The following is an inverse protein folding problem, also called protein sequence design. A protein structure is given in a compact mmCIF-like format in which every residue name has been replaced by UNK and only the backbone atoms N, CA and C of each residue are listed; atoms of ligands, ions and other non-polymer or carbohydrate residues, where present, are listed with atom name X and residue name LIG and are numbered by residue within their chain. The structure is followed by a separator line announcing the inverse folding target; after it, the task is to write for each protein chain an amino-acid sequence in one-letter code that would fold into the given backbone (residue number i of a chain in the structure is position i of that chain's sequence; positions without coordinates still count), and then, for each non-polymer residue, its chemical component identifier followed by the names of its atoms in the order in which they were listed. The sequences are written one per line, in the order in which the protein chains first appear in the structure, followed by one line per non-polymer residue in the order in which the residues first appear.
data_IF_851906967679
#
_entry.id   IF_851906967679
#
_cell.length_a   1.000
_cell.length_b   1.000
_cell.length_c   1.000
_cell.angle_alpha   90.00
_cell.angle_beta   90.00
_cell.angle_gamma   90.00
#
_symmetry.space_group_name_H-M   'P 1'
#
loop_
_entity.id
_entity.type
_entity.pdbx_description
1 polymer ?
#
# COMPACT_ATOMS: atom_id res chain seq x y z
N UNK A 1 9.09 -17.05 -12.54
CA UNK A 1 9.80 -17.94 -11.96
C UNK A 1 10.31 -16.65 -10.51
N UNK A 2 9.92 -16.95 -9.27
CA UNK A 2 10.06 -16.10 -8.61
C UNK A 2 11.80 -16.20 -7.63
N UNK A 3 12.45 -14.93 -7.74
CA UNK A 3 13.33 -15.08 -7.89
C UNK A 3 14.26 -15.06 -6.28
N UNK A 4 15.08 -16.20 -5.74
CA UNK A 4 15.55 -16.44 -4.29
C UNK A 4 15.66 -15.42 -3.74
N UNK A 5 15.20 -14.77 -2.53
CA UNK A 5 15.34 -13.41 -1.60
C UNK A 5 14.83 -12.61 -1.68
N UNK A 6 13.68 -12.44 -2.67
CA UNK A 6 12.50 -11.49 -3.18
C UNK A 6 11.53 -11.22 -2.32
N UNK A 7 11.63 -10.49 -1.26
CA UNK A 7 10.35 -9.78 -0.29
C UNK A 7 9.45 -9.63 -0.93
N UNK A 8 8.33 -10.07 -1.01
CA UNK A 8 7.48 -9.78 -1.35
C UNK A 8 6.61 -8.60 -0.48
N UNK A 9 6.59 -7.34 -0.86
CA UNK A 9 5.71 -6.61 0.52
C UNK A 9 4.15 -7.38 0.63
N UNK A 10 4.18 -8.02 1.36
CA UNK A 10 3.02 -8.37 1.96
C UNK A 10 2.12 -7.19 2.53
N UNK A 11 1.34 -6.50 2.40
CA UNK A 11 0.31 -5.53 2.49
C UNK A 11 -0.51 -6.59 3.23
N UNK A 12 -0.99 -6.61 4.62
CA UNK A 12 -2.26 -6.69 5.40
C UNK A 12 -3.65 -6.69 4.35
N UNK A 13 -4.51 -7.16 4.46
CA UNK A 13 -5.61 -6.58 3.86
C UNK A 13 -6.31 -5.64 4.92
N UNK A 14 -6.06 -5.12 5.94
CA UNK A 14 -6.78 -4.04 6.08
C UNK A 14 -6.03 -2.55 5.44
N UNK A 15 -3.97 -2.72 5.34
CA UNK A 15 -3.68 -1.73 4.78
C UNK A 15 -3.98 -1.57 3.21
N UNK A 16 -4.64 -2.74 2.42
CA UNK A 16 -5.58 -3.20 1.08
C UNK A 16 -6.69 -2.06 1.40
N UNK A 17 -7.56 -2.62 2.56
CA UNK A 17 -9.00 -1.98 2.55
C UNK A 17 -8.92 -0.36 2.55
N UNK A 18 -8.02 -0.38 3.55
CA UNK A 18 -7.75 1.63 4.10
C UNK A 18 -7.15 2.27 2.60
N UNK A 19 -6.50 1.52 1.70
CA UNK A 19 -5.81 2.68 0.25
C UNK A 19 -7.10 2.22 -0.59
N UNK A 20 -7.90 1.21 -0.39
CA UNK A 20 -9.03 1.30 -1.80
C UNK A 20 -9.85 2.39 -0.90
N UNK A 21 -10.59 2.67 0.81
CA UNK A 21 -10.95 4.33 1.45
C UNK A 21 -10.70 5.07 0.88
N UNK A 22 -9.22 5.15 1.05
CA UNK A 22 -8.76 6.79 0.72
C UNK A 22 -9.03 7.28 -1.03
N UNK A 23 -8.88 5.93 -1.64
CA UNK A 23 -8.69 6.62 -2.56
C UNK A 23 -10.03 6.56 -3.52
N UNK A 24 -11.05 6.11 -2.85
CA UNK A 24 -12.55 6.18 -3.49
C UNK A 24 -13.61 7.36 -2.69
N UNK A 25 -13.34 7.74 -1.38
CA UNK A 25 -13.63 8.58 -0.33
C UNK A 25 -12.81 10.27 -0.75
N UNK A 26 -12.18 9.76 -0.53
CA UNK A 26 -10.55 11.24 -0.42
C UNK A 26 -10.36 11.51 -1.84
N UNK A 27 -10.52 10.71 -2.71
CA UNK A 27 -9.62 10.84 -4.35
C UNK A 27 -8.68 10.86 -3.78
N UNK A 28 -7.51 10.39 -2.68
CA UNK A 28 -6.01 10.25 -2.94
C UNK A 28 -5.59 9.43 -4.09
N UNK A 29 -4.86 9.99 -4.75
CA UNK A 29 -3.77 9.36 -5.46
C UNK A 29 -3.01 7.95 -5.00
N UNK A 30 -2.05 7.06 -5.96
CA UNK A 30 -1.52 6.36 -6.07
C UNK A 30 0.00 6.68 -5.24
N UNK A 31 0.17 7.95 -5.40
CA UNK A 31 1.25 8.31 -4.23
C UNK A 31 1.10 9.48 -2.97
N UNK A 32 0.40 9.28 -2.69
CA UNK A 32 -0.28 9.79 -1.58
C UNK A 32 -0.72 8.82 -0.53
N UNK A 33 -1.41 7.90 -1.26
CA UNK A 33 -1.14 6.62 -0.86
C UNK A 33 -0.08 5.96 -0.26
N UNK A 34 0.93 5.80 -1.39
CA UNK A 34 2.14 5.24 -0.50
C UNK A 34 2.76 6.29 0.07
N UNK A 35 2.40 7.27 -0.06
CA UNK A 35 3.51 8.19 1.02
C UNK A 35 2.96 7.87 2.23
N UNK A 36 1.96 8.02 2.20
CA UNK A 36 1.15 7.97 4.04
C UNK A 36 1.16 6.30 4.39
N UNK A 37 1.12 5.30 3.64
CA UNK A 37 1.66 3.99 4.42
C UNK A 37 3.38 3.75 3.73
N UNK A 38 3.94 4.71 3.53
CA UNK A 38 5.25 4.41 2.97
C UNK A 38 6.31 4.73 3.92
N UNK A 39 5.78 5.29 5.47
CA UNK A 39 7.04 6.17 6.41
C UNK A 39 6.76 5.04 7.38
N UNK A 40 7.13 3.61 7.48
CA UNK A 40 8.00 3.75 8.61
C UNK A 40 9.05 4.03 8.74
N UNK A 41 9.58 5.22 9.67
CA UNK A 41 11.00 5.30 10.14
C UNK A 41 10.91 4.27 11.83
#
# INVERSE_FOLDING_TARGET
MAIKGQKFKTYSEELKLEAIRLHVEEKWTYQQIKQSFGNSR
#
